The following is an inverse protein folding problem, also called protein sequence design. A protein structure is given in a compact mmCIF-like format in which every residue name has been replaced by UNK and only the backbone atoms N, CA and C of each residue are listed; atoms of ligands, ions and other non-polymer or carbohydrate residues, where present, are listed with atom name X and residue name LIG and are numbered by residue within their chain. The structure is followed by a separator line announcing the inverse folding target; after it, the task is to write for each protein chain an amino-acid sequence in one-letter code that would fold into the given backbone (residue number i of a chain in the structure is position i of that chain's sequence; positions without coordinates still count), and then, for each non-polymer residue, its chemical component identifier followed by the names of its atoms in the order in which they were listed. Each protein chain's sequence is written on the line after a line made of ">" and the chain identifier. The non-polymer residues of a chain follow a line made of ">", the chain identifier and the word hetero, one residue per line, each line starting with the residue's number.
data_IF_136067445287
#
_entry.id   IF_136067445287
#
_cell.length_a   1.000
_cell.length_b   1.000
_cell.length_c   1.000
_cell.angle_alpha   90.00
_cell.angle_beta   90.00
_cell.angle_gamma   90.00
#
_symmetry.space_group_name_H-M   'P 1'
#
loop_
_entity.id
_entity.type
_entity.pdbx_description
1 polymer ?
#
# COMPACT_ATOMS: atom_id res chain seq x y z
N UNK A 1 20.49 -24.34 -25.66
CA UNK A 1 19.86 -25.31 -25.44
C UNK A 1 19.01 -25.83 -24.73
N UNK A 2 17.56 -26.25 -25.72
CA UNK A 2 16.39 -26.23 -24.87
C UNK A 2 16.96 -27.45 -24.29
N UNK A 3 17.52 -28.14 -23.18
CA UNK A 3 16.98 -29.13 -22.81
C UNK A 3 15.06 -30.00 -22.52
N UNK A 4 15.24 -31.28 -23.00
CA UNK A 4 13.53 -31.42 -22.69
C UNK A 4 13.27 -31.38 -21.25
N UNK A 5 12.40 -30.80 -20.49
CA UNK A 5 11.94 -30.33 -19.54
C UNK A 5 10.66 -31.00 -19.13
N UNK A 6 10.43 -33.08 -18.97
CA UNK A 6 9.18 -33.69 -18.82
C UNK A 6 8.79 -32.60 -17.09
N UNK A 7 7.56 -32.59 -17.43
CA UNK A 7 7.45 -32.04 -15.75
C UNK A 7 5.88 -32.70 -15.57
N UNK A 8 5.88 -33.29 -14.31
CA UNK A 8 4.47 -33.87 -13.91
C UNK A 8 3.67 -32.99 -13.07
N UNK A 9 2.38 -33.64 -13.73
CA UNK A 9 1.01 -32.50 -13.36
C UNK A 9 0.79 -32.89 -12.08
N UNK A 10 0.58 -31.67 -10.81
CA UNK A 10 0.58 -32.52 -9.26
C UNK A 10 -1.68 -32.84 -9.62
N UNK A 11 -1.95 -32.48 -10.84
CA UNK A 11 -3.30 -32.80 -10.63
C UNK A 11 -3.73 -33.83 -11.10
N UNK A 12 -3.09 -33.79 -12.57
CA UNK A 12 -3.62 -35.53 -13.40
C UNK A 12 -2.80 -36.52 -13.15
N UNK A 13 -1.75 -36.75 -12.68
CA UNK A 13 -0.35 -37.11 -12.67
C UNK A 13 0.00 -37.38 -13.93
N UNK A 14 -0.33 -36.81 -15.41
CA UNK A 14 0.37 -37.18 -16.48
C UNK A 14 1.57 -36.26 -16.65
N UNK A 15 2.65 -37.11 -17.47
CA UNK A 15 3.71 -36.80 -17.46
C UNK A 15 3.80 -35.76 -18.74
N UNK A 16 3.91 -34.05 -18.84
CA UNK A 16 3.85 -33.51 -20.09
C UNK A 16 5.36 -33.01 -20.52
N UNK A 17 5.58 -33.21 -21.44
CA UNK A 17 7.01 -32.63 -22.38
C UNK A 17 7.16 -31.50 -22.90
N UNK A 18 7.36 -30.15 -22.04
CA UNK A 18 8.05 -28.70 -22.54
C UNK A 18 6.11 -28.37 -22.75
N UNK A 19 5.43 -28.42 -21.99
CA UNK A 19 3.82 -27.64 -22.32
C UNK A 19 3.93 -27.20 -20.67
N UNK A 20 3.16 -25.57 -20.97
CA UNK A 20 2.47 -24.74 -19.61
C UNK A 20 1.83 -25.19 -18.86
N UNK A 21 0.55 -25.92 -19.90
CA UNK A 21 -0.51 -26.56 -18.85
C UNK A 21 -0.37 -27.86 -19.29
N UNK A 22 -1.42 -28.74 -18.65
CA UNK A 22 -1.70 -30.44 -18.86
C UNK A 22 -2.76 -30.87 -19.97
N UNK A 23 -1.85 -31.62 -20.78
CA UNK A 23 -3.14 -31.56 -21.64
C UNK A 23 -4.34 -32.65 -21.19
N UNK A 24 -4.34 -32.93 -20.26
CA UNK A 24 -5.56 -34.21 -19.72
C UNK A 24 -6.28 -33.03 -18.77
N UNK A 25 -5.59 -32.56 -18.11
CA UNK A 25 -6.87 -31.16 -17.15
C UNK A 25 -6.75 -29.37 -17.08
N UNK A 26 -6.11 -29.43 -18.28
CA UNK A 26 -5.81 -28.47 -18.26
C UNK A 26 -4.92 -27.18 -17.62
N UNK A 27 -4.90 -27.73 -16.26
CA UNK A 27 -3.89 -26.73 -15.20
C UNK A 27 -2.82 -26.62 -15.90
N UNK A 28 -2.15 -25.57 -14.85
CA UNK A 28 -1.20 -24.85 -15.39
C UNK A 28 -0.13 -25.25 -14.33
N UNK A 29 0.89 -25.99 -15.50
CA UNK A 29 2.14 -26.57 -14.36
C UNK A 29 3.05 -26.37 -14.57
N UNK A 30 3.73 -25.08 -15.17
CA UNK A 30 4.88 -24.38 -15.27
C UNK A 30 5.06 -23.36 -14.17
N UNK A 31 6.18 -24.12 -13.63
CA UNK A 31 6.57 -22.79 -12.61
C UNK A 31 6.97 -21.31 -12.92
N UNK A 32 7.34 -21.18 -13.90
CA UNK A 32 7.48 -20.14 -14.17
C UNK A 32 6.60 -19.62 -14.82
N UNK A 33 5.51 -19.39 -15.52
CA UNK A 33 4.22 -19.01 -15.79
C UNK A 33 3.33 -18.99 -14.50
N UNK A 34 3.42 -19.52 -13.54
CA UNK A 34 3.26 -19.15 -12.41
C UNK A 34 3.47 -18.05 -11.14
N UNK A 35 4.80 -17.80 -11.22
CA UNK A 35 5.16 -16.77 -10.90
C UNK A 35 5.27 -15.48 -11.67
N UNK A 36 5.23 -15.47 -13.00
CA UNK A 36 4.78 -14.55 -13.40
C UNK A 36 2.98 -13.80 -13.57
N UNK A 37 2.31 -14.91 -13.58
CA UNK A 37 0.82 -14.34 -13.25
C UNK A 37 1.34 -13.96 -11.69
N UNK A 38 1.42 -14.77 -10.50
CA UNK A 38 1.36 -13.94 -9.28
C UNK A 38 2.10 -12.51 -8.91
N UNK A 39 3.45 -12.41 -10.15
CA UNK A 39 3.41 -10.91 -10.13
C UNK A 39 2.96 -9.78 -10.49
N UNK A 40 2.21 -10.08 -11.79
CA UNK A 40 1.33 -9.31 -12.81
C UNK A 40 -0.05 -9.76 -11.57
N UNK A 41 -1.10 -10.13 -10.80
CA UNK A 41 -1.91 -9.86 -9.58
C UNK A 41 -1.35 -9.60 -8.87
N UNK A 42 0.45 -9.30 -8.36
CA UNK A 42 0.41 -8.67 -7.28
C UNK A 42 0.85 -6.74 -7.45
N UNK A 43 1.13 -6.81 -8.49
CA UNK A 43 1.40 -5.57 -9.66
C UNK A 43 -0.11 -4.82 -9.46
N UNK A 44 -1.81 -5.32 -10.02
CA UNK A 44 -2.58 -5.43 -10.52
C UNK A 44 -3.52 -5.10 -9.08
N UNK A 45 -3.25 -5.51 -7.52
CA UNK A 45 -3.64 -5.19 -6.88
C UNK A 45 -3.40 -3.96 -5.92
N UNK A 46 -1.50 -3.64 -6.46
CA UNK A 46 -1.53 -2.97 -5.92
C UNK A 46 -2.08 -1.25 -6.52
N UNK A 47 -1.96 -1.28 -7.61
CA UNK A 47 -2.68 0.02 -8.60
C UNK A 47 -4.28 -0.40 -7.77
N UNK A 48 -5.06 -0.84 -7.76
CA UNK A 48 -6.36 -1.23 -7.53
C UNK A 48 -6.05 -0.95 -6.05
N UNK A 49 -5.46 -0.52 -5.15
CA UNK A 49 -5.64 -0.06 -4.14
C UNK A 49 -4.99 1.07 -3.90
N UNK A 50 -4.21 1.21 -4.78
CA UNK A 50 -3.61 2.83 -4.98
C UNK A 50 -5.18 4.02 -5.56
N UNK A 51 -6.12 3.52 -6.70
CA UNK A 51 -7.14 4.19 -6.83
C UNK A 51 -7.99 3.87 -5.51
N UNK A 52 -8.42 3.13 -5.13
CA UNK A 52 -9.28 2.51 -3.84
C UNK A 52 -9.15 4.03 -2.50
N UNK A 53 -7.36 4.11 -2.65
CA UNK A 53 -7.39 5.17 -1.35
C UNK A 53 -7.35 5.78 -1.93
N UNK A 54 -7.01 6.38 -3.20
CA UNK A 54 -7.77 8.06 -3.63
C UNK A 54 -9.20 8.60 -3.77
N UNK A 55 -10.13 7.21 -4.06
CA UNK A 55 -11.30 7.17 -4.23
C UNK A 55 -12.27 7.54 -2.95
N UNK A 56 -11.47 6.58 -1.79
CA UNK A 56 -12.04 6.80 -0.77
C UNK A 56 -10.82 7.40 0.54
N UNK A 57 -10.72 8.71 -0.01
CA UNK A 57 -10.01 9.31 0.83
C UNK A 57 -9.88 9.34 2.84
N UNK A 58 -9.15 9.14 3.71
CA UNK A 58 -9.84 8.76 4.50
C UNK A 58 -10.42 9.91 5.39
N UNK A 59 -11.09 9.78 6.40
CA UNK A 59 -12.38 10.97 7.05
C UNK A 59 -11.52 12.40 7.00
N UNK A 60 -10.33 12.07 7.52
CA UNK A 60 -9.73 13.46 7.92
C UNK A 60 -9.30 14.79 6.33
N UNK A 61 -9.12 13.85 5.33
CA UNK A 61 -9.18 14.22 4.11
C UNK A 61 -10.87 14.45 3.57
N UNK A 62 -11.62 13.49 3.67
CA UNK A 62 -12.59 14.07 3.49
C UNK A 62 -13.37 15.29 4.56
N UNK A 63 -13.19 15.30 5.20
CA UNK A 63 -13.28 16.56 6.46
C UNK A 63 -12.66 17.50 5.48
N UNK A 64 -11.31 17.94 4.99
CA UNK A 64 -10.55 19.17 4.77
C UNK A 64 -11.02 19.34 3.25
N UNK A 65 -11.81 18.25 2.51
CA UNK A 65 -12.27 18.82 1.02
C UNK A 65 -14.00 18.86 0.90
N UNK A 66 -14.33 19.17 2.50
CA UNK A 66 -16.21 19.30 2.47
C UNK A 66 -16.15 20.74 2.06
N UNK A 67 -17.26 21.19 1.01
CA UNK A 67 -17.00 22.39 0.43
C UNK A 67 -17.71 23.33 0.99
N UNK A 68 -17.75 23.31 2.83
CA UNK A 68 -18.12 24.70 3.58
C UNK A 68 -16.38 24.79 4.06
N UNK A 69 -16.15 26.36 3.02
CA UNK A 69 -15.39 26.70 3.70
C UNK A 69 -14.26 27.35 5.05
N UNK A 70 -16.32 27.75 6.04
CA UNK A 70 -16.12 28.23 7.02
C UNK A 70 -15.35 26.86 7.74
N UNK A 71 -15.50 25.36 8.15
CA UNK A 71 -14.86 24.44 8.79
C UNK A 71 -13.67 24.27 8.53
N UNK A 72 -13.01 24.57 7.00
CA UNK A 72 -11.71 24.64 6.81
C UNK A 72 -11.11 25.28 7.16
N UNK A 73 -11.40 26.99 7.56
CA UNK A 73 -10.85 28.04 8.18
C UNK A 73 -10.87 28.00 9.61
N UNK A 74 -11.71 27.65 9.72
CA UNK A 74 -12.19 27.35 11.31
C UNK A 74 -10.94 26.20 12.02
N UNK A 75 -10.43 24.81 11.28
CA UNK A 75 -9.66 23.72 11.54
C UNK A 75 -7.91 24.74 11.24
N UNK A 76 -8.12 25.68 9.94
CA UNK A 76 -6.67 26.31 9.89
C UNK A 76 -6.40 27.35 11.52
N UNK A 77 -7.34 27.64 11.58
CA UNK A 77 -6.70 28.99 12.90
C UNK A 77 -6.84 28.21 14.18
N UNK A 78 -7.69 26.71 14.13
CA UNK A 78 -7.06 26.28 15.59
C UNK A 78 -6.04 25.51 15.81
N UNK A 79 -5.47 24.66 14.60
CA UNK A 79 -4.22 24.23 14.31
C UNK A 79 -3.31 25.30 14.24
N UNK A 80 -3.23 26.56 14.01
CA UNK A 80 -2.63 27.66 14.10
C UNK A 80 -2.21 27.92 15.45
N UNK A 81 -3.22 28.21 16.02
CA UNK A 81 -3.27 28.72 17.54
C UNK A 81 -2.58 27.41 18.42
N UNK A 82 -2.93 26.42 18.80
CA UNK A 82 -2.62 25.29 19.08
C UNK A 82 -1.10 24.84 18.51
N UNK A 83 -0.52 25.29 17.58
CA UNK A 83 0.67 24.94 17.17
C UNK A 83 1.78 26.31 17.85
N UNK A 84 1.34 27.69 17.92
CA UNK A 84 1.54 28.54 18.38
C UNK A 84 1.88 28.77 19.44
N UNK A 85 0.70 28.49 20.72
CA UNK A 85 0.65 28.12 22.17
C UNK A 85 1.79 26.99 22.63
N UNK A 86 1.99 25.53 21.76
CA UNK A 86 2.55 24.86 22.07
C UNK A 86 4.17 25.44 21.84
N UNK A 87 4.29 26.08 20.76
CA UNK A 87 5.75 26.46 20.60
C UNK A 87 6.16 27.44 21.82
N UNK A 88 5.66 28.17 22.53
CA UNK A 88 5.96 29.35 23.00
C UNK A 88 5.93 28.14 24.43
N UNK A 89 5.07 27.36 24.84
CA UNK A 89 5.35 26.32 25.98
C UNK A 89 6.47 25.82 25.93
N UNK A 90 7.10 25.36 25.09
CA UNK A 90 7.95 24.51 24.94
C UNK A 90 9.23 25.19 24.88
N UNK A 91 9.33 26.35 24.20
CA UNK A 91 10.53 27.25 24.46
C UNK A 91 10.80 27.87 26.31
N UNK A 92 9.54 27.94 26.64
CA UNK A 92 9.14 28.33 28.06
C UNK A 92 10.07 27.36 29.03
N UNK A 93 9.64 26.13 28.48
CA UNK A 93 10.01 24.81 29.32
C UNK A 93 11.22 24.56 29.27
N UNK A 94 11.77 24.44 28.03
CA UNK A 94 13.20 24.26 27.86
C UNK A 94 14.32 25.97 28.59
N UNK A 95 14.13 26.68 28.47
CA UNK A 95 14.83 27.60 28.86
C UNK A 95 14.62 27.32 30.92
N UNK A 96 13.37 27.06 31.06
CA UNK A 96 13.29 26.73 32.39
C UNK A 96 13.87 25.70 33.16
N UNK A 97 14.13 24.62 31.62
CA UNK A 97 14.92 23.27 32.43
C UNK A 97 16.72 23.60 32.33
N UNK A 98 16.87 24.63 31.48
CA UNK A 98 18.30 24.78 31.20
C UNK A 98 18.66 25.75 32.64
N UNK A 99 18.28 26.49 33.04
CA UNK A 99 18.23 27.43 34.33
C UNK A 99 18.21 26.11 35.38
N UNK A 100 17.54 25.10 35.56
CA UNK A 100 17.37 24.27 36.84
C UNK A 100 18.50 23.58 37.07
N UNK A 101 19.54 23.36 35.61
CA UNK A 101 19.72 21.69 35.69
C UNK A 101 21.42 23.22 35.80
N UNK A 102 21.50 24.25 35.99
CA UNK A 102 23.15 24.75 36.30
C UNK A 102 22.86 25.14 37.12
#
# INVERSE_FOLDING_TARGET
>A
MSGKRIIKCTNCGTFNTNKEYCTNCNTLISHQKKQEIKAEAGKQKRVEKAIYEKENPNLAERLKAHPNIIYKIAGWIMYSAIMVVSAIGAGLAWFIAMVAAG
#
